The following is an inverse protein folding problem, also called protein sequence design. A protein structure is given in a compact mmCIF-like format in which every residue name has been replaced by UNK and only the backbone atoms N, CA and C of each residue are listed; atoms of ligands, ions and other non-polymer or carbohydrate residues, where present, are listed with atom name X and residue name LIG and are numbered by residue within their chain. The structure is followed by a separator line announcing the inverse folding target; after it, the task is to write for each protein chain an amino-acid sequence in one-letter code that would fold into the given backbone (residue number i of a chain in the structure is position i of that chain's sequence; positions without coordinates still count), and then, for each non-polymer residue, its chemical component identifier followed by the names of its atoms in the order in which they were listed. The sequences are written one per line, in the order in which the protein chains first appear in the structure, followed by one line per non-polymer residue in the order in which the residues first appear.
data_IF_834766017160
#
_entry.id   IF_834766017160
#
_cell.length_a   1.000
_cell.length_b   1.000
_cell.length_c   1.000
_cell.angle_alpha   90.00
_cell.angle_beta   90.00
_cell.angle_gamma   90.00
#
_symmetry.space_group_name_H-M   'P 1'
#
loop_
_entity.id
_entity.type
_entity.pdbx_description
1 polymer ?
#
# COMPACT_ATOMS: atom_id res chain seq x y z
N UNK A 1 -11.95 -8.26 33.95
CA UNK A 1 -11.32 -6.72 32.53
C UNK A 1 -11.45 -7.15 31.37
N UNK A 2 -12.86 -5.62 31.13
CA UNK A 2 -13.28 -5.81 29.72
C UNK A 2 -11.14 -5.90 28.87
N UNK A 3 -11.22 -6.50 28.33
CA UNK A 3 -9.77 -6.77 27.41
C UNK A 3 -10.19 -5.21 26.58
N UNK A 4 -8.52 -4.81 26.67
CA UNK A 4 -8.90 -3.34 26.00
C UNK A 4 -8.35 -3.54 24.60
N UNK A 5 -9.66 -3.06 23.64
CA UNK A 5 -9.67 -3.32 22.46
C UNK A 5 -8.85 -1.74 21.82
N UNK A 6 -8.39 -2.16 20.81
CA UNK A 6 -7.23 -1.15 19.94
C UNK A 6 -7.68 0.28 19.77
N UNK A 7 -9.30 0.72 19.87
CA UNK A 7 -9.95 1.84 19.84
C UNK A 7 -9.62 2.65 20.91
N UNK A 8 -9.93 1.45 21.98
CA UNK A 8 -9.77 2.22 23.42
C UNK A 8 -8.42 2.58 23.64
N UNK A 9 -7.34 1.64 23.31
CA UNK A 9 -5.82 2.37 23.21
C UNK A 9 -5.63 3.45 21.99
N UNK A 10 -6.05 3.47 21.03
CA UNK A 10 -6.05 4.55 20.17
C UNK A 10 -5.84 6.04 20.88
N UNK A 11 -7.44 6.04 21.37
CA UNK A 11 -7.72 7.08 21.87
C UNK A 11 -7.37 7.81 23.20
N UNK A 12 -6.32 6.97 24.11
CA UNK A 12 -5.60 7.40 24.84
C UNK A 12 -4.44 6.90 24.24
N UNK A 13 -3.72 6.89 23.70
CA UNK A 13 -2.38 6.60 23.21
C UNK A 13 -2.08 6.01 21.64
N UNK A 14 -1.86 7.42 20.72
CA UNK A 14 -2.07 7.03 18.96
C UNK A 14 -0.65 6.04 18.92
N UNK A 15 0.34 6.52 19.49
CA UNK A 15 1.17 6.02 18.92
C UNK A 15 1.38 4.54 19.33
N UNK A 16 1.22 4.48 20.58
CA UNK A 16 0.77 3.05 21.07
C UNK A 16 -0.19 2.03 20.27
N UNK A 17 -1.03 2.47 19.44
CA UNK A 17 -2.45 1.63 18.85
C UNK A 17 -1.60 1.54 17.65
N UNK A 18 -0.87 2.03 17.15
CA UNK A 18 0.34 2.56 15.89
C UNK A 18 1.09 1.13 15.87
N UNK A 19 1.80 1.14 16.98
CA UNK A 19 2.48 0.26 17.23
C UNK A 19 2.37 -1.31 17.43
N UNK A 20 0.96 -1.46 18.64
CA UNK A 20 0.32 -2.76 18.36
C UNK A 20 -0.23 -2.98 16.87
N UNK A 21 -0.37 -2.43 15.73
CA UNK A 21 -0.96 -2.36 14.46
C UNK A 21 0.16 -3.11 14.07
N UNK A 22 1.65 -2.57 13.65
CA UNK A 22 2.91 -2.84 13.33
C UNK A 22 3.62 -4.33 13.79
N UNK A 23 3.21 -4.35 15.12
CA UNK A 23 3.04 -6.17 15.57
C UNK A 23 1.84 -6.96 14.91
N UNK A 24 1.06 -6.59 15.14
CA UNK A 24 -0.17 -7.58 14.53
C UNK A 24 0.86 -8.23 12.71
N UNK A 25 1.28 -6.91 12.25
CA UNK A 25 1.32 -6.94 10.92
C UNK A 25 2.88 -8.37 11.04
N UNK A 26 3.42 -7.29 11.65
CA UNK A 26 4.77 -8.46 11.86
C UNK A 26 4.32 -10.10 12.14
N UNK A 27 3.57 -10.02 13.13
CA UNK A 27 2.99 -11.62 13.21
C UNK A 27 2.24 -12.29 11.96
N UNK A 28 1.47 -11.48 11.17
CA UNK A 28 0.91 -11.69 10.26
C UNK A 28 1.72 -12.07 8.77
N UNK A 29 3.33 -11.69 9.17
CA UNK A 29 4.19 -11.96 8.08
C UNK A 29 5.05 -13.14 8.26
N UNK A 30 5.34 -13.13 9.67
CA UNK A 30 5.61 -14.10 9.83
C UNK A 30 4.72 -15.63 9.94
N UNK A 31 3.49 -16.04 10.67
CA UNK A 31 2.86 -16.88 10.25
C UNK A 31 3.05 -17.18 9.14
N UNK A 32 2.38 -16.37 7.68
CA UNK A 32 2.84 -16.70 5.92
C UNK A 32 3.76 -17.61 5.99
N UNK A 33 5.16 -16.87 6.32
CA UNK A 33 6.01 -17.17 6.09
C UNK A 33 6.16 -18.87 6.44
N UNK A 34 6.44 -18.46 7.89
CA UNK A 34 6.10 -20.27 8.15
C UNK A 34 5.33 -21.42 7.92
N UNK A 35 4.09 -20.89 7.69
CA UNK A 35 3.13 -21.92 7.28
C UNK A 35 3.82 -21.94 5.87
N UNK A 36 4.02 -21.01 4.75
CA UNK A 36 4.87 -21.51 3.56
C UNK A 36 5.95 -22.16 3.69
N UNK A 37 6.78 -22.08 4.08
CA UNK A 37 8.25 -23.50 4.80
C UNK A 37 7.60 -24.45 5.21
N UNK A 38 6.73 -24.31 6.12
CA UNK A 38 6.46 -25.74 6.40
C UNK A 38 6.04 -26.87 5.61
N UNK A 39 4.93 -26.19 4.42
CA UNK A 39 4.04 -27.06 3.38
C UNK A 39 4.68 -26.09 2.28
N UNK A 40 5.76 -26.08 1.35
CA UNK A 40 5.91 -25.51 0.23
C UNK A 40 4.75 -25.68 -0.72
N UNK A 41 4.81 -24.64 -1.47
CA UNK A 41 3.27 -24.96 -2.91
C UNK A 41 2.19 -24.42 -2.00
N UNK A 42 1.98 -23.99 -0.72
CA UNK A 42 0.58 -23.60 -0.19
C UNK A 42 0.20 -22.84 -0.94
N UNK A 43 0.69 -21.60 -0.86
CA UNK A 43 0.24 -20.44 -1.61
C UNK A 43 0.70 -20.01 -3.08
N UNK A 44 1.48 -21.11 -3.97
CA UNK A 44 2.03 -20.68 -5.03
C UNK A 44 1.18 -20.81 -6.24
N UNK A 45 -0.13 -21.23 -5.71
CA UNK A 45 -1.40 -20.94 -7.15
C UNK A 45 -2.62 -19.87 -6.71
N UNK A 46 -2.34 -19.11 -5.51
CA UNK A 46 -3.37 -18.17 -4.96
C UNK A 46 -3.32 -17.34 -6.33
N UNK A 47 -4.73 -16.98 -6.44
CA UNK A 47 -4.38 -16.01 -7.42
C UNK A 47 -5.15 -14.36 -6.14
N UNK A 48 -5.23 -13.41 -7.10
CA UNK A 48 -5.10 -12.21 -5.97
C UNK A 48 -6.09 -12.48 -4.64
N UNK A 49 -7.58 -12.55 -5.47
CA UNK A 49 -8.67 -12.47 -4.25
C UNK A 49 -8.73 -13.50 -3.48
N UNK A 50 -8.10 -14.93 -3.83
CA UNK A 50 -8.09 -16.24 -2.75
C UNK A 50 -6.43 -15.76 -1.75
N UNK A 51 -5.72 -14.96 -2.05
CA UNK A 51 -4.89 -14.27 -1.24
C UNK A 51 -5.22 -13.38 -0.25
N UNK A 52 -6.18 -12.24 -0.66
CA UNK A 52 -6.77 -11.63 -0.15
C UNK A 52 -7.72 -12.06 1.23
N UNK A 53 -8.48 -13.49 0.71
CA UNK A 53 -9.44 -14.55 1.82
C UNK A 53 -8.38 -14.83 2.18
N UNK A 54 -7.33 -15.33 2.19
CA UNK A 54 -6.25 -16.34 2.97
C UNK A 54 -5.80 -15.06 4.16
N UNK A 55 -5.28 -14.05 3.53
CA UNK A 55 -4.70 -12.91 4.62
C UNK A 55 -5.94 -12.75 5.76
N UNK A 56 -7.04 -12.25 5.39
CA UNK A 56 -8.27 -12.08 6.36
C UNK A 56 -8.50 -13.02 7.27
N UNK A 57 -8.72 -14.05 6.99
CA UNK A 57 -8.67 -15.67 7.92
C UNK A 57 -7.74 -15.71 8.75
N UNK A 58 -6.40 -15.42 8.25
CA UNK A 58 -4.80 -15.69 9.29
C UNK A 58 -5.00 -14.38 10.40
N UNK A 59 -5.68 -13.17 9.43
CA UNK A 59 -5.92 -12.30 10.86
C UNK A 59 -6.63 -12.01 11.90
N UNK A 60 -7.63 -13.11 11.46
CA UNK A 60 -8.81 -12.87 12.42
C UNK A 60 -8.17 -14.44 13.48
N UNK A 61 -7.47 -15.24 12.58
CA UNK A 61 -6.81 -16.33 14.06
C UNK A 61 -6.03 -15.88 14.90
N UNK A 62 -4.98 -14.62 14.45
CA UNK A 62 -4.48 -14.35 15.10
C UNK A 62 -4.40 -12.90 16.10
N UNK A 63 -5.83 -12.88 15.64
CA UNK A 63 -6.70 -11.66 16.85
C UNK A 63 -6.61 -11.72 18.28
N UNK A 64 -6.53 -13.22 18.82
CA UNK A 64 -6.61 -13.65 20.13
C UNK A 64 -5.19 -13.45 20.77
N UNK A 65 -4.37 -12.44 19.98
CA UNK A 65 -2.99 -11.92 20.95
C UNK A 65 -2.43 -10.27 20.62
N UNK A 66 -3.78 -9.82 20.12
CA UNK A 66 -4.10 -8.78 19.89
C UNK A 66 -4.72 -7.78 20.43
N UNK A 67 -5.08 -6.37 20.52
CA UNK A 67 -6.25 -5.63 21.07
C UNK A 67 -6.56 -5.09 19.80
N UNK A 68 -6.55 -6.28 18.69
CA UNK A 68 -8.19 -6.05 17.27
C UNK A 68 -9.22 -7.45 17.58
N UNK A 69 -10.43 -7.37 17.38
CA UNK A 69 -11.60 -7.82 16.91
C UNK A 69 -11.44 -8.40 16.20
N UNK A 70 -11.50 -10.42 15.79
CA UNK A 70 -12.10 -10.87 14.87
C UNK A 70 -13.11 -10.60 14.00
N UNK A 71 -14.39 -10.19 14.60
CA UNK A 71 -15.65 -9.68 14.00
C UNK A 71 -15.31 -8.15 13.19
N UNK A 72 -14.22 -7.63 13.56
CA UNK A 72 -13.98 -6.14 13.22
C UNK A 72 -13.02 -6.20 11.65
N UNK A 73 -12.64 -7.09 11.39
CA UNK A 73 -11.57 -7.74 10.64
C UNK A 73 -12.71 -8.03 9.20
N UNK A 74 -12.81 -7.75 8.20
CA UNK A 74 -13.49 -7.70 7.04
C UNK A 74 -12.67 -7.52 5.59
N UNK A 75 -12.51 -7.77 4.78
CA UNK A 75 -12.94 -7.51 3.38
C UNK A 75 -13.61 -6.58 2.70
N UNK A 76 -13.05 -5.59 2.17
CA UNK A 76 -13.68 -4.41 1.42
C UNK A 76 -14.00 -5.01 0.17
N UNK A 77 -14.97 -4.90 -0.63
CA UNK A 77 -15.20 -4.92 -2.25
C UNK A 77 -14.36 -4.35 -2.90
N UNK A 78 -13.71 -5.09 -4.55
CA UNK A 78 -12.99 -4.75 -5.00
C UNK A 78 -12.82 -3.29 -5.68
N UNK A 79 -13.79 -2.23 -5.43
CA UNK A 79 -13.96 -1.03 -5.61
C UNK A 79 -12.77 -0.08 -4.87
N UNK A 80 -12.99 -0.36 -3.50
CA UNK A 80 -12.54 0.20 -2.50
C UNK A 80 -11.09 -0.52 -2.31
N UNK A 81 -10.63 1.17 -1.65
CA UNK A 81 -9.10 0.53 -1.08
C UNK A 81 -8.96 1.10 0.73
N UNK A 82 -8.26 0.78 0.75
CA UNK A 82 -7.57 -0.86 1.28
C UNK A 82 -8.20 -1.85 0.90
N UNK A 83 -7.76 -3.20 0.73
CA UNK A 83 -8.85 -4.53 0.51
C UNK A 83 -9.38 -4.74 2.17
N UNK A 84 -8.04 -4.76 3.37
CA UNK A 84 -8.68 -4.97 4.63
C UNK A 84 -9.00 -4.12 5.49
N UNK A 85 -10.02 -4.01 6.25
CA UNK A 85 -10.31 -3.12 7.16
C UNK A 85 -9.98 -3.86 8.29
N UNK A 86 -9.14 -3.48 9.38
CA UNK A 86 -9.14 -3.70 10.53
C UNK A 86 -9.34 -2.86 11.84
N UNK A 87 -10.33 -3.17 12.37
CA UNK A 87 -10.89 -1.99 13.26
C UNK A 87 -11.73 -0.62 12.06
N UNK A 88 -11.64 0.63 12.56
CA UNK A 88 -12.07 1.66 11.88
C UNK A 88 -11.14 2.22 10.82
N UNK A 89 -10.00 2.55 11.88
CA UNK A 89 -8.84 3.05 11.30
C UNK A 89 -7.50 2.37 10.73
N UNK A 90 -7.23 1.33 10.87
CA UNK A 90 -6.43 0.43 10.29
C UNK A 90 -6.39 -0.74 8.42
N UNK A 91 -5.88 -0.13 7.86
CA UNK A 91 -5.81 -1.51 6.55
C UNK A 91 -4.97 -1.98 6.44
N UNK A 92 -4.89 -3.02 4.99
CA UNK A 92 -4.41 -3.99 4.57
C UNK A 92 -4.29 -3.19 3.24
N UNK A 93 -3.39 -3.76 2.55
CA UNK A 93 -3.92 -3.91 0.86
C UNK A 93 -2.77 -5.02 0.56
N UNK A 94 -3.16 -5.95 -0.04
CA UNK A 94 -2.94 -6.86 -0.46
C UNK A 94 -2.34 -7.25 -1.89
N UNK A 95 -0.81 -7.29 -1.90
CA UNK A 95 -0.59 -7.33 -3.07
C UNK A 95 0.06 -9.01 -3.82
N UNK A 96 0.21 -9.53 -4.54
CA UNK A 96 1.11 -10.56 -5.05
C UNK A 96 1.71 -10.64 -6.61
N UNK A 97 2.62 -10.91 -6.57
CA UNK A 97 3.73 -12.15 -8.01
C UNK A 97 3.94 -13.48 -8.16
N UNK A 98 3.95 -13.61 -9.39
CA UNK A 98 4.54 -14.87 -9.61
C UNK A 98 5.62 -14.94 -10.16
N UNK A 99 6.06 -13.84 -10.04
CA UNK A 99 7.59 -13.22 -10.48
C UNK A 99 8.28 -13.68 -9.44
N UNK A 100 9.64 -13.49 -9.28
CA UNK A 100 10.84 -13.37 -8.81
C UNK A 100 11.38 -11.75 -8.55
N UNK A 101 10.28 -11.22 -8.06
CA UNK A 101 10.85 -9.35 -7.32
C UNK A 101 9.99 -8.91 -6.58
N UNK A 102 10.24 -8.30 -5.83
CA UNK A 102 9.19 -7.23 -4.65
C UNK A 102 8.65 -6.16 -5.29
N UNK A 103 8.02 -6.13 -6.47
CA UNK A 103 7.73 -4.72 -7.11
C UNK A 103 6.28 -5.23 -8.06
N UNK A 104 5.90 -4.17 -7.63
CA UNK A 104 4.12 -4.10 -8.61
C UNK A 104 3.44 -2.72 -8.76
N UNK A 105 2.24 -2.35 -9.76
CA UNK A 105 1.74 -1.74 -9.42
C UNK A 105 0.86 -0.92 -8.21
N UNK A 106 0.97 -0.12 -7.88
CA UNK A 106 -0.38 0.37 -6.71
C UNK A 106 -1.37 1.26 -7.47
N UNK A 107 -2.58 1.98 -5.62
CA UNK A 107 -3.52 2.63 -6.28
C UNK A 107 -3.01 3.58 -6.97
N UNK A 108 -4.10 4.57 -7.45
CA UNK A 108 -3.84 6.05 -7.94
C UNK A 108 -3.60 7.07 -6.69
N UNK A 109 -2.79 7.57 -7.06
CA UNK A 109 -2.45 8.65 -6.42
C UNK A 109 -3.35 9.41 -5.68
N UNK A 110 -4.80 9.31 -6.22
CA UNK A 110 -6.07 10.34 -6.13
C UNK A 110 -6.84 9.50 -4.57
N UNK A 111 -6.69 8.20 -4.82
CA UNK A 111 -7.22 7.57 -3.79
C UNK A 111 -8.51 7.44 -3.77
N UNK A 112 -9.29 8.00 -4.73
CA UNK A 112 -11.31 8.06 -4.93
C UNK A 112 -11.68 7.33 -4.07
N UNK A 113 -11.03 5.58 -3.95
CA UNK A 113 -12.06 5.02 -3.60
C UNK A 113 -11.11 4.46 -2.14
N UNK A 114 -10.47 5.21 -1.37
CA UNK A 114 -10.22 5.11 -0.17
C UNK A 114 -11.29 5.35 1.28
N UNK A 115 -11.59 4.21 2.12
CA UNK A 115 -12.26 4.54 3.12
C UNK A 115 -11.54 5.79 3.62
N UNK A 116 -12.27 6.71 4.10
CA UNK A 116 -12.29 8.03 4.60
C UNK A 116 -11.83 7.74 6.11
N UNK A 117 -12.15 6.84 6.84
CA UNK A 117 -12.02 6.81 7.99
C UNK A 117 -10.39 5.72 8.19
N UNK A 118 -9.95 4.93 7.36
CA UNK A 118 -8.36 4.09 7.66
C UNK A 118 -7.16 5.42 7.32
N UNK A 119 -6.93 5.65 8.39
CA UNK A 119 -5.47 6.39 8.82
C UNK A 119 -4.31 5.44 8.45
N UNK A 120 -4.21 4.01 9.02
CA UNK A 120 -2.82 3.66 8.86
C UNK A 120 -2.93 2.40 7.95
N UNK A 121 -1.99 2.40 6.74
CA UNK A 121 -2.39 1.03 6.48
C UNK A 121 -0.95 0.31 5.93
N UNK A 122 -0.88 -0.70 5.92
CA UNK A 122 0.25 -1.95 5.47
C UNK A 122 0.24 -2.39 4.28
N UNK A 123 1.33 -2.37 3.37
CA UNK A 123 1.25 -3.08 1.75
C UNK A 123 1.78 -4.87 2.68
N UNK A 124 0.62 -5.84 2.36
CA UNK A 124 1.23 -7.81 2.55
C UNK A 124 1.32 -7.79 1.44
N UNK A 125 2.64 -8.05 0.63
CA UNK A 125 3.09 -8.35 -0.61
C UNK A 125 3.79 -9.80 -0.33
N UNK A 126 2.45 -10.43 -1.15
CA UNK A 126 3.24 -12.31 -1.76
C UNK A 126 3.61 -12.07 -2.79
N UNK A 127 5.20 -12.75 -2.74
CA UNK A 127 6.03 -13.28 -4.29
C UNK A 127 5.79 -14.59 -3.77
N UNK A 128 5.11 -15.29 -4.80
CA UNK A 128 3.92 -16.74 -4.81
C UNK A 128 5.00 -17.88 -5.82
N UNK A 129 5.97 -17.08 -6.82
CA UNK A 129 6.86 -17.78 -7.77
C UNK A 129 7.59 -18.41 -7.36
N UNK A 130 7.64 -19.85 -7.22
CA UNK A 130 8.64 -20.72 -6.84
C UNK A 130 8.48 -21.76 -6.16
N UNK A 131 9.18 -22.68 -5.54
CA UNK A 131 8.81 -23.61 -4.77
C UNK A 131 7.86 -23.26 -3.15
N UNK A 132 8.27 -22.22 -2.55
CA UNK A 132 7.94 -21.52 -1.38
C UNK A 132 7.80 -20.01 -1.60
N UNK A 133 6.22 -19.88 -1.54
CA UNK A 133 5.83 -18.36 -1.01
C UNK A 133 6.89 -17.72 -0.45
N UNK A 134 6.81 -16.70 -0.48
CA UNK A 134 7.56 -15.38 0.19
C UNK A 134 7.14 -14.23 0.57
N UNK A 135 6.60 -14.00 1.86
CA UNK A 135 5.81 -12.32 2.45
C UNK A 135 6.62 -11.65 3.15
N UNK A 136 6.28 -10.00 2.60
CA UNK A 136 6.71 -8.97 3.52
C UNK A 136 5.72 -8.47 3.85
N UNK A 137 5.50 -7.60 5.04
CA UNK A 137 4.17 -6.66 5.35
C UNK A 137 5.25 -5.32 5.71
N UNK A 138 4.47 -4.07 5.53
CA UNK A 138 5.08 -2.91 5.56
C UNK A 138 4.52 -1.73 5.48
N UNK A 139 4.70 -0.48 6.29
CA UNK A 139 3.56 0.54 5.78
C UNK A 139 3.11 0.72 4.64
N UNK A 140 2.20 1.18 4.05
CA UNK A 140 1.93 1.26 2.29
C UNK A 140 2.88 2.30 2.08
N UNK A 141 2.95 3.68 2.85
CA UNK A 141 3.92 4.99 2.20
C UNK A 141 5.49 4.46 2.31
N UNK A 142 5.99 3.23 2.53
CA UNK A 142 7.12 2.89 2.71
C UNK A 142 8.02 1.85 1.50
N UNK A 143 6.62 1.42 0.94
CA UNK A 143 6.64 0.71 -0.07
C UNK A 143 6.62 1.49 -1.73
N UNK A 144 6.13 3.27 -1.63
CA UNK A 144 6.24 3.63 -2.68
C UNK A 144 7.07 4.18 -3.39
N UNK A 145 7.86 3.28 -4.37
CA UNK A 145 8.88 3.66 -5.21
C UNK A 145 8.89 5.21 -6.14
N UNK A 146 8.17 5.33 -7.26
CA UNK A 146 7.56 6.49 -8.23
C UNK A 146 5.86 6.52 -8.40
N UNK A 147 5.87 7.62 -9.30
CA UNK A 147 4.74 7.14 -9.83
C UNK A 147 4.78 6.84 -11.57
N UNK A 148 4.10 6.09 -11.80
CA UNK A 148 3.75 5.89 -13.39
C UNK A 148 2.26 6.35 -13.78
N UNK A 149 2.58 6.93 -15.21
CA UNK A 149 1.30 7.54 -15.71
C UNK A 149 0.93 6.59 -16.92
N UNK A 150 -0.22 5.99 -16.80
CA UNK A 150 -1.10 5.35 -17.80
C UNK A 150 -2.12 5.89 -18.38
N UNK A 151 -3.00 5.61 -17.96
CA UNK A 151 -4.42 6.78 -18.04
C UNK A 151 -4.81 7.32 -17.13
N UNK A 152 -3.75 6.90 -15.49
CA UNK A 152 -4.36 7.93 -14.67
C UNK A 152 -2.75 7.49 -13.65
N UNK A 153 -2.47 8.69 -12.88
CA UNK A 153 -1.45 8.54 -12.33
C UNK A 153 -1.24 7.32 -11.21
N UNK A 154 -1.09 6.34 -10.69
CA UNK A 154 -0.50 5.04 -9.84
C UNK A 154 1.06 5.11 -9.40
N UNK A 155 0.93 4.55 -8.16
CA UNK A 155 2.19 4.36 -7.48
C UNK A 155 2.43 3.29 -8.16
N UNK A 156 4.11 3.26 -8.12
CA UNK A 156 4.44 1.79 -7.70
C UNK A 156 5.30 1.27 -7.19
N UNK A 157 4.97 0.50 -6.95
CA UNK A 157 5.40 -0.51 -5.50
C UNK A 157 6.44 -1.04 -5.47
N UNK A 158 7.51 -1.02 -4.60
CA UNK A 158 8.73 -1.92 -4.19
C UNK A 158 9.14 -2.43 -2.35
N UNK A 159 8.98 -2.93 -2.01
CA UNK A 159 9.38 -3.75 -0.96
C UNK A 159 10.69 -3.54 -0.63
N UNK A 160 11.18 -3.01 -1.08
CA UNK A 160 12.68 -3.72 -0.77
C UNK A 160 13.53 -1.65 -0.26
N UNK A 161 12.58 -0.85 -0.59
CA UNK A 161 12.99 0.38 -0.28
C UNK A 161 13.78 0.69 1.16
N UNK A 162 14.63 1.66 0.85
CA UNK A 162 14.65 2.24 2.00
C UNK A 162 13.54 3.70 2.56
N UNK A 163 13.53 3.94 3.26
CA UNK A 163 13.20 5.48 3.59
C UNK A 163 13.36 6.39 2.60
N UNK A 164 14.44 6.92 2.81
CA UNK A 164 15.17 7.61 1.59
C UNK A 164 14.76 7.50 0.34
N UNK A 165 14.46 6.25 -0.52
CA UNK A 165 13.90 6.08 -2.18
C UNK A 165 12.74 6.27 -1.88
N UNK A 166 11.81 6.49 -0.98
CA UNK A 166 10.22 6.40 -1.77
C UNK A 166 10.27 7.78 -2.02
N UNK A 167 8.71 8.02 -3.15
CA UNK A 167 8.44 8.77 -3.87
C UNK A 167 8.66 10.21 -2.81
N UNK A 168 7.86 9.99 -1.36
CA UNK A 168 7.36 10.67 -0.66
C UNK A 168 8.86 11.51 -0.61
N UNK A 169 9.84 11.25 -0.23
CA UNK A 169 10.88 11.39 0.43
C UNK A 169 11.81 12.18 -0.61
N UNK A 170 11.86 11.65 -2.13
CA UNK A 170 12.13 12.01 -3.31
C UNK A 170 11.05 13.77 -3.63
N UNK A 171 10.15 13.70 -3.32
CA UNK A 171 9.24 14.97 -3.33
C UNK A 171 9.59 15.91 -2.59
N UNK A 172 10.06 15.64 -1.25
CA UNK A 172 9.98 16.45 0.24
C UNK A 172 8.54 16.92 0.52
N UNK A 173 7.22 15.74 0.35
CA UNK A 173 6.10 15.79 1.15
C UNK A 173 5.64 14.74 1.72
N UNK A 174 5.05 14.72 2.30
CA UNK A 174 4.54 13.70 2.82
C UNK A 174 3.32 12.52 2.67
N UNK A 175 3.05 11.54 2.83
CA UNK A 175 1.87 10.74 1.81
C UNK A 175 0.77 11.46 2.55
N UNK A 176 0.74 11.54 3.67
CA UNK A 176 -0.84 12.44 4.13
C UNK A 176 -1.22 13.81 3.86
N UNK A 177 0.16 14.55 3.74
CA UNK A 177 0.27 16.11 2.62
C UNK A 177 -0.65 15.76 1.66
N UNK A 178 0.09 14.73 0.75
CA UNK A 178 -0.46 14.75 -0.82
C UNK A 178 -1.69 14.01 -1.03
N UNK A 179 -1.65 13.12 -0.19
CA UNK A 179 -3.27 12.35 -0.46
C UNK A 179 -4.97 13.50 0.14
N UNK A 180 -3.89 14.08 1.02
CA UNK A 180 -5.36 15.21 1.30
C UNK A 180 -5.16 16.82 0.65
N UNK A 181 -4.24 16.69 0.23
CA UNK A 181 -4.08 17.85 -0.95
C UNK A 181 -5.27 18.24 -2.26
N UNK A 182 -6.06 19.32 -1.83
CA UNK A 182 -7.09 19.47 -3.18
C UNK A 182 -6.76 19.26 -4.32
N UNK A 183 -5.38 19.33 -4.68
CA UNK A 183 -4.62 19.06 -6.08
C UNK A 183 -3.97 17.94 -6.02
N UNK A 184 -3.37 16.63 -5.63
CA UNK A 184 -2.54 16.10 -5.60
C UNK A 184 -1.65 15.74 -7.03
N UNK A 185 -2.69 15.61 -8.06
CA UNK A 185 -1.72 15.52 -9.56
C UNK A 185 -0.69 16.65 -10.05
N UNK A 186 -1.33 18.02 -9.08
CA UNK A 186 -0.59 19.12 -9.62
C UNK A 186 0.64 19.02 -8.43
N UNK A 187 0.73 18.90 -7.92
CA UNK A 187 1.62 18.50 -6.45
C UNK A 187 2.67 17.94 -7.47
N UNK A 188 2.23 16.46 -7.94
CA UNK A 188 3.32 15.41 -8.45
C UNK A 188 3.75 15.84 -10.16
N UNK A 189 2.89 16.57 -11.04
CA UNK A 189 3.16 17.27 -11.99
C UNK A 189 4.25 18.34 -11.85
N UNK A 190 4.13 19.16 -10.64
CA UNK A 190 5.51 20.44 -10.84
C UNK A 190 6.51 19.48 -10.85
N UNK A 191 7.00 18.58 -9.30
CA UNK A 191 7.97 17.80 -8.93
C UNK A 191 8.41 16.93 -10.66
N UNK A 192 7.70 16.24 -11.48
CA UNK A 192 8.05 15.79 -12.63
C UNK A 192 8.94 16.78 -13.44
N UNK A 193 8.18 17.69 -13.87
CA UNK A 193 8.33 18.97 -14.71
C UNK A 193 9.80 19.23 -14.35
N UNK A 194 9.89 19.61 -12.70
CA UNK A 194 11.70 20.20 -12.45
C UNK A 194 12.52 18.76 -12.91
N UNK A 195 12.32 17.74 -12.34
CA UNK A 195 13.02 16.61 -12.62
C UNK A 195 13.32 16.36 -14.00
N UNK A 196 12.66 16.88 -15.44
CA UNK A 196 12.98 16.66 -16.58
C UNK A 196 13.39 17.92 -16.69
N UNK A 197 13.42 18.92 -16.26
CA UNK A 197 14.09 19.92 -16.75
C UNK A 197 15.71 19.63 -15.99
N UNK A 198 15.80 19.57 -15.12
CA UNK A 198 16.93 19.30 -14.45
C UNK A 198 17.53 18.10 -14.93
N UNK A 199 17.19 17.31 -15.92
CA UNK A 199 17.72 16.52 -16.72
C UNK A 199 18.18 16.60 -17.80
N UNK A 200 17.79 17.84 -18.74
CA UNK A 200 17.39 18.10 -19.94
C UNK A 200 16.57 17.16 -20.96
N UNK A 201 16.02 17.13 -20.54
CA UNK A 201 14.61 16.23 -21.40
C UNK A 201 14.65 17.15 -22.45
N UNK A 202 14.34 16.78 -23.61
CA UNK A 202 14.23 17.49 -25.05
C UNK A 202 12.67 17.25 -25.23
N UNK A 203 11.85 16.37 -24.59
CA UNK A 203 10.38 16.54 -24.98
C UNK A 203 9.87 16.28 -23.27
N UNK A 204 8.83 16.94 -23.09
CA UNK A 204 7.81 16.66 -21.98
C UNK A 204 6.76 15.56 -22.05
N UNK A 205 6.77 14.74 -21.04
CA UNK A 205 5.31 13.74 -21.20
C UNK A 205 4.18 14.51 -21.38
N UNK A 206 3.00 14.04 -22.17
CA UNK A 206 1.93 14.61 -22.15
C UNK A 206 0.88 15.39 -21.42
N UNK A 207 0.99 14.09 -19.85
CA UNK A 207 0.69 14.19 -18.89
C UNK A 207 1.35 15.77 -17.83
N UNK A 208 2.30 16.18 -18.20
CA UNK A 208 2.91 17.28 -17.62
C UNK A 208 2.98 18.36 -18.06
N UNK A 209 2.15 18.69 -19.06
CA UNK A 209 1.29 19.75 -19.92
C UNK A 209 0.25 20.69 -18.72
N UNK A 210 0.32 21.76 -18.83
CA UNK A 210 -0.14 22.48 -17.89
C UNK A 210 -1.93 22.90 -18.25
N UNK A 211 -1.74 22.52 -19.76
CA UNK A 211 -3.25 22.64 -20.38
C UNK A 211 -3.69 21.74 -21.64
N UNK A 212 -4.99 21.69 -22.09
CA UNK A 212 -5.66 20.76 -23.31
C UNK A 212 -5.10 21.37 -24.62
N UNK A 213 -4.15 22.67 -24.59
CA UNK A 213 -3.84 23.06 -25.73
C UNK A 213 -2.69 22.83 -26.24
N UNK A 214 -1.52 22.96 -24.63
CA UNK A 214 -0.16 22.37 -25.29
C UNK A 214 -0.03 20.64 -25.40
N UNK A 215 -0.90 20.17 -25.12
CA UNK A 215 -0.90 18.25 -25.67
C UNK A 215 -1.59 18.24 -26.93
N UNK A 216 -2.15 19.41 -27.93
CA UNK A 216 -2.28 19.20 -29.13
C UNK A 216 -1.18 19.78 -30.11
N UNK A 217 -0.35 20.10 -29.51
CA UNK A 217 0.95 20.92 -30.46
C UNK A 217 1.95 19.65 -30.62
N UNK A 218 2.12 18.69 -29.38
CA UNK A 218 2.77 17.37 -29.32
C UNK A 218 2.46 16.28 -30.76
N UNK A 219 1.37 16.29 -30.88
CA UNK A 219 0.72 15.21 -31.93
C UNK A 219 0.42 15.56 -33.08
N UNK A 220 1.15 16.69 -33.78
CA UNK A 220 1.25 17.09 -35.09
C UNK A 220 2.53 17.54 -35.72
#
# INVERSE_FOLDING_TARGET
MEEENIITVRNRNLQKADEAFADFMFMLESYLNEKAAAIPGTYCDCKSKELENVVVNVMKELCGRTPFRAEEIRLVSAQYFPDIIAEKYYGVEVKSTKENHWTSTGSSIVESTRDKNVENIYMLFGKLGGKTAEFKCRPYEDCLSDIAVTHSPRYLINMELTKEQTIFSKMGVAYDQLRNASDSIEIVRKYYREKAIKAKKKAMPWWLGTSAEESLEEHT
#
